data_IF_820645023623
#
_entry.id   IF_820645023623
#
_cell.length_a   1.000
_cell.length_b   1.000
_cell.length_c   1.000
_cell.angle_alpha   90.00
_cell.angle_beta   90.00
_cell.angle_gamma   90.00
#
_symmetry.space_group_name_H-M   'P 1'
#
loop_
_entity.id
_entity.type
_entity.pdbx_description
1 polymer ?
#
# COMPACT_ATOMS: atom_id res chain seq x y z
N UNK A 1 -6.31 -24.48 -4.62
CA UNK A 1 -7.74 -24.91 -4.28
C UNK A 1 -8.10 -23.64 -5.09
N UNK A 2 -9.00 -23.71 -5.94
CA UNK A 2 -9.57 -22.15 -6.71
C UNK A 2 -11.12 -21.51 -5.80
N UNK A 3 -11.17 -20.51 -5.59
CA UNK A 3 -11.61 -19.80 -5.46
C UNK A 3 -13.21 -19.56 -5.91
N UNK A 4 -13.99 -20.08 -5.89
CA UNK A 4 -15.36 -19.72 -6.67
C UNK A 4 -16.32 -20.31 -5.90
N UNK A 5 -17.67 -19.71 -5.49
CA UNK A 5 -18.64 -19.44 -4.80
C UNK A 5 -18.87 -18.97 -3.41
N UNK A 6 -18.60 -17.81 -3.24
CA UNK A 6 -19.38 -16.97 -2.64
C UNK A 6 -20.48 -16.02 -3.48
N UNK A 7 -21.64 -16.52 -3.45
CA UNK A 7 -22.45 -15.88 -3.93
C UNK A 7 -22.84 -14.87 -3.12
N UNK A 8 -22.95 -13.35 -4.01
CA UNK A 8 -23.18 -11.78 -3.59
C UNK A 8 -25.00 -11.68 -3.15
N UNK A 9 -25.81 -11.55 -2.11
CA UNK A 9 -26.89 -11.06 -2.21
C UNK A 9 -27.00 -9.78 -3.02
N UNK A 10 -27.34 -9.29 -3.95
CA UNK A 10 -27.80 -7.71 -4.75
C UNK A 10 -29.37 -7.34 -4.05
N UNK A 11 -28.70 -6.45 -2.81
CA UNK A 11 -30.22 -5.51 -2.60
C UNK A 11 -30.83 -5.01 -3.49
N UNK A 12 -31.94 -5.33 -4.09
CA UNK A 12 -32.77 -4.47 -4.69
C UNK A 12 -33.31 -3.21 -4.52
N UNK A 13 -32.96 -2.21 -5.23
CA UNK A 13 -33.68 -1.28 -4.69
C UNK A 13 -35.16 -1.21 -5.55
N UNK A 14 -36.30 -1.05 -5.35
CA UNK A 14 -37.33 -1.28 -5.75
C UNK A 14 -37.76 0.48 -6.07
N UNK A 15 -38.43 0.84 -7.44
CA UNK A 15 -38.17 2.04 -8.06
C UNK A 15 -39.67 1.90 -8.76
N UNK A 16 -40.60 3.07 -8.41
CA UNK A 16 -41.74 3.05 -8.88
C UNK A 16 -42.27 4.20 -9.39
N UNK A 17 -42.45 4.01 -10.72
CA UNK A 17 -42.89 5.06 -11.71
C UNK A 17 -44.29 4.95 -11.86
N UNK A 18 -45.16 6.17 -11.77
CA UNK A 18 -46.53 6.41 -12.61
C UNK A 18 -46.52 7.83 -12.50
N UNK A 19 -47.20 7.92 -13.59
CA UNK A 19 -47.26 9.58 -14.48
C UNK A 19 -48.34 10.09 -13.63
N UNK A 20 -48.35 11.74 -13.81
CA UNK A 20 -48.83 12.67 -14.32
C UNK A 20 -50.13 12.99 -14.33
N UNK A 21 -50.87 14.40 -14.14
CA UNK A 21 -51.54 15.25 -14.55
C UNK A 21 -52.51 15.59 -13.29
N UNK A 22 -53.17 16.80 -12.82
CA UNK A 22 -53.79 17.54 -12.47
C UNK A 22 -53.99 18.77 -11.58
N UNK A 23 -53.95 19.93 -11.85
CA UNK A 23 -54.71 20.58 -11.22
C UNK A 23 -54.88 21.22 -9.66
N UNK A 24 -54.09 22.40 -9.43
CA UNK A 24 -54.33 23.11 -8.19
C UNK A 24 -55.90 23.73 -8.42
N UNK A 25 -56.73 24.27 -7.31
CA UNK A 25 -56.31 25.23 -6.22
C UNK A 25 -56.63 25.98 -4.55
N UNK A 26 -55.74 26.66 -4.57
CA UNK A 26 -56.45 27.55 -3.24
C UNK A 26 -56.49 27.39 -1.72
N UNK A 27 -55.32 28.10 -0.89
CA UNK A 27 -55.70 28.93 0.29
C UNK A 27 -56.05 28.23 1.34
N UNK A 28 -55.85 28.01 2.51
CA UNK A 28 -56.27 28.82 4.06
C UNK A 28 -55.06 29.00 4.85
N UNK A 29 -55.20 29.84 5.47
CA UNK A 29 -53.98 30.72 6.27
C UNK A 29 -54.38 30.53 7.81
N UNK A 30 -53.15 30.99 9.02
CA UNK A 30 -53.18 31.41 10.33
C UNK A 30 -53.58 29.70 10.91
N UNK A 31 -52.85 29.66 12.46
CA UNK A 31 -51.89 30.23 13.17
C UNK A 31 -51.09 29.54 14.27
N UNK A 32 -50.13 30.58 14.94
CA UNK A 32 -49.14 29.79 15.74
C UNK A 32 -49.92 29.69 17.28
N UNK A 33 -49.34 28.96 18.20
CA UNK A 33 -49.32 28.48 19.32
C UNK A 33 -48.30 27.73 19.84
N UNK A 34 -47.18 27.44 20.65
CA UNK A 34 -46.64 27.46 21.43
C UNK A 34 -46.88 27.06 22.98
N UNK A 35 -45.72 26.82 23.40
CA UNK A 35 -45.47 26.08 24.85
C UNK A 35 -46.19 25.20 25.75
N UNK A 36 -45.61 24.18 25.80
CA UNK A 36 -45.18 24.07 27.46
C UNK A 36 -44.10 22.87 27.26
N UNK A 37 -42.79 23.84 28.43
CA UNK A 37 -41.75 22.35 29.13
C UNK A 37 -42.32 22.50 30.74
N UNK A 38 -40.97 21.41 31.19
CA UNK A 38 -40.89 21.43 32.42
C UNK A 38 -41.88 19.57 33.10
N UNK A 39 -41.11 19.08 33.34
CA UNK A 39 -39.46 19.20 34.84
C UNK A 39 -39.19 18.09 35.30
N UNK A 40 -38.23 17.21 34.93
CA UNK A 40 -37.24 17.48 35.82
C UNK A 40 -36.87 16.43 36.45
N UNK A 41 -35.61 15.93 37.14
CA UNK A 41 -34.64 15.02 38.19
C UNK A 41 -33.76 14.10 37.88
N UNK A 42 -32.56 14.69 37.71
CA UNK A 42 -31.55 15.50 38.32
C UNK A 42 -30.58 14.31 38.11
N UNK A 43 -28.80 14.84 37.48
CA UNK A 43 -27.68 15.79 37.76
C UNK A 43 -27.28 14.75 38.54
N UNK A 44 -25.47 14.34 38.42
CA UNK A 44 -24.60 15.89 38.05
C UNK A 44 -23.18 14.76 37.94
N UNK A 45 -22.47 15.08 36.78
CA UNK A 45 -21.06 16.31 36.96
C UNK A 45 -19.80 15.87 37.21
N UNK A 46 -19.23 15.87 36.45
CA UNK A 46 -17.35 16.31 36.65
C UNK A 46 -16.68 15.39 37.34
N UNK A 47 -15.43 14.77 36.52
CA UNK A 47 -14.03 15.04 36.85
C UNK A 47 -13.38 15.27 35.98
N UNK A 48 -12.80 16.46 35.38
CA UNK A 48 -10.93 16.83 34.86
C UNK A 48 -10.07 15.99 35.07
N UNK A 49 -10.06 14.64 34.64
CA UNK A 49 -8.50 14.43 34.97
C UNK A 49 -7.66 14.64 33.32
N UNK A 50 -6.66 15.52 33.37
CA UNK A 50 -5.74 16.12 33.20
C UNK A 50 -4.79 14.83 32.63
N UNK A 51 -5.02 13.78 32.39
CA UNK A 51 -4.16 12.24 31.82
C UNK A 51 -2.89 12.88 31.14
N UNK A 52 -2.06 13.28 31.81
CA UNK A 52 -0.12 13.49 31.22
C UNK A 52 -0.23 12.36 29.97
N UNK A 53 -0.37 13.08 28.31
CA UNK A 53 -0.33 11.74 27.78
C UNK A 53 1.34 11.97 27.30
N UNK A 54 2.02 12.01 28.53
CA UNK A 54 3.21 11.17 27.94
C UNK A 54 3.32 10.03 26.88
N UNK A 55 3.62 10.31 25.18
CA UNK A 55 3.66 9.51 24.25
C UNK A 55 4.17 8.10 24.50
N UNK A 56 3.02 7.28 24.83
CA UNK A 56 3.24 6.03 25.37
C UNK A 56 3.69 5.03 24.05
N UNK A 57 4.72 5.05 23.59
CA UNK A 57 5.14 4.58 22.16
C UNK A 57 4.36 3.09 22.06
N UNK A 58 3.41 3.12 21.70
CA UNK A 58 2.51 2.59 20.65
C UNK A 58 2.80 1.36 19.89
N UNK A 59 2.98 0.04 20.65
CA UNK A 59 3.17 -1.13 19.76
C UNK A 59 2.65 -1.38 18.90
N UNK A 60 3.45 -1.54 18.22
CA UNK A 60 2.44 -1.38 16.67
C UNK A 60 1.71 -2.66 16.66
N UNK A 61 0.39 -2.87 16.42
CA UNK A 61 -0.71 -3.98 16.52
C UNK A 61 -0.75 -4.43 14.99
N UNK A 62 -0.42 -5.83 15.10
CA UNK A 62 -0.22 -6.74 13.44
C UNK A 62 -1.51 -7.52 13.78
N UNK A 63 -2.43 -7.30 13.17
CA UNK A 63 -3.23 -8.49 13.33
C UNK A 63 -2.72 -9.62 12.36
N UNK A 64 -3.35 -11.21 12.60
CA UNK A 64 -3.88 -12.25 11.81
C UNK A 64 -3.88 -12.27 10.83
N UNK A 65 -3.96 -13.03 9.01
CA UNK A 65 -4.67 -13.59 8.42
C UNK A 65 -6.11 -13.85 9.12
N UNK A 66 -6.03 -14.96 9.62
CA UNK A 66 -6.65 -15.64 10.53
C UNK A 66 -8.04 -15.29 11.17
N UNK A 67 -7.61 -13.46 11.86
CA UNK A 67 -8.56 -12.47 12.35
C UNK A 67 -9.08 -12.03 11.30
N UNK A 68 -8.52 -11.29 10.53
CA UNK A 68 -8.99 -10.84 9.56
C UNK A 68 -10.33 -11.23 8.83
N UNK A 69 -10.09 -12.70 8.17
CA UNK A 69 -10.92 -13.85 8.00
C UNK A 69 -11.70 -14.03 8.82
N UNK A 70 -11.57 -14.27 9.69
CA UNK A 70 -12.65 -14.13 11.02
C UNK A 70 -13.56 -13.31 11.14
N UNK A 71 -13.19 -11.70 10.80
CA UNK A 71 -13.73 -10.63 11.49
C UNK A 71 -14.66 -10.57 9.82
N UNK A 72 -14.21 -11.02 8.67
CA UNK A 72 -15.19 -10.79 7.61
C UNK A 72 -16.33 -12.05 7.62
N UNK A 73 -15.82 -13.14 8.70
CA UNK A 73 -17.03 -13.99 8.08
C UNK A 73 -18.06 -13.48 9.33
N UNK A 74 -17.90 -13.39 10.31
CA UNK A 74 -18.51 -12.60 11.13
C UNK A 74 -19.78 -11.37 10.65
N UNK A 75 -18.95 -10.47 9.99
CA UNK A 75 -19.81 -9.15 9.54
C UNK A 75 -20.57 -10.32 8.35
N UNK A 76 -19.98 -11.38 7.39
CA UNK A 76 -21.49 -11.53 6.33
C UNK A 76 -22.37 -12.64 7.30
N UNK A 77 -22.09 -13.20 8.59
CA UNK A 77 -23.45 -13.38 9.48
C UNK A 77 -24.23 -12.38 10.03
N UNK A 78 -23.96 -11.21 9.61
CA UNK A 78 -24.57 -10.14 9.90
C UNK A 78 -24.30 -9.17 11.47
N UNK A 79 -23.21 -10.16 11.86
CA UNK A 79 -22.70 -9.53 13.14
C UNK A 79 -22.40 -7.65 13.19
N UNK A 80 -22.89 -7.18 14.22
CA UNK A 80 -22.38 -5.44 14.06
C UNK A 80 -20.55 -5.62 13.96
N UNK A 81 -20.44 -4.44 13.31
CA UNK A 81 -18.87 -4.10 13.14
C UNK A 81 -18.11 -4.24 14.20
N UNK A 82 -18.48 -3.32 15.06
CA UNK A 82 -17.95 -3.32 16.56
C UNK A 82 -17.58 -4.51 17.52
N UNK A 83 -19.27 -5.17 17.51
CA UNK A 83 -18.93 -7.12 18.47
C UNK A 83 -18.39 -7.52 17.42
N UNK A 84 -18.23 -7.94 16.11
CA UNK A 84 -17.27 -8.63 15.30
C UNK A 84 -15.34 -8.23 15.73
N UNK A 85 -15.53 -7.25 15.99
CA UNK A 85 -14.18 -6.35 16.22
C UNK A 85 -13.42 -6.65 17.62
N UNK A 86 -14.45 -6.77 19.07
CA UNK A 86 -14.33 -6.92 20.18
C UNK A 86 -14.06 -8.63 20.24
N UNK A 87 -14.91 -9.42 19.75
CA UNK A 87 -14.34 -10.80 19.57
C UNK A 87 -13.57 -11.61 19.32
N UNK A 88 -12.67 -10.65 18.21
CA UNK A 88 -11.41 -10.74 17.41
C UNK A 88 -10.29 -10.11 17.66
N UNK A 89 -10.33 -9.07 19.52
CA UNK A 89 -9.69 -8.35 19.78
C UNK A 89 -8.66 -7.19 18.54
N UNK A 90 -9.75 -6.98 17.33
CA UNK A 90 -9.54 -5.81 16.55
C UNK A 90 -9.36 -4.41 16.94
N UNK A 91 -9.05 -3.45 16.66
CA UNK A 91 -9.31 -2.00 17.34
C UNK A 91 -10.12 -1.44 16.57
N UNK A 92 -11.02 -0.50 17.15
CA UNK A 92 -12.01 0.14 16.21
C UNK A 92 -11.53 0.54 14.72
N UNK A 93 -10.45 1.73 14.60
CA UNK A 93 -9.66 1.62 13.54
C UNK A 93 -9.23 0.70 12.56
N UNK A 94 -9.28 -0.33 13.35
CA UNK A 94 -8.99 -1.15 11.70
C UNK A 94 -10.12 -1.88 11.61
N UNK A 95 -10.59 -2.22 12.35
CA UNK A 95 -12.06 -2.84 12.10
C UNK A 95 -13.19 -1.85 11.00
N UNK A 96 -12.94 -0.72 11.43
CA UNK A 96 -13.69 0.30 10.40
C UNK A 96 -13.21 0.54 8.63
N UNK A 97 -11.57 0.58 8.91
CA UNK A 97 -10.87 0.39 7.77
C UNK A 97 -10.80 -1.13 6.73
N UNK A 98 -11.07 -2.37 7.48
CA UNK A 98 -10.82 -3.30 7.02
C UNK A 98 -12.92 -3.71 6.79
N UNK A 99 -13.58 -3.72 7.17
CA UNK A 99 -14.91 -3.17 6.24
C UNK A 99 -15.09 -2.01 5.35
N UNK A 100 -14.26 -1.29 5.06
CA UNK A 100 -14.60 -0.20 4.21
C UNK A 100 -13.53 -0.96 3.13
N UNK A 101 -12.20 -1.22 3.13
CA UNK A 101 -11.88 -2.07 2.20
C UNK A 101 -12.61 -3.41 1.17
N UNK A 102 -12.91 -4.07 2.08
CA UNK A 102 -14.05 -5.26 2.34
C UNK A 102 -15.47 -4.72 1.08
N UNK A 103 -15.76 -3.58 1.62
CA UNK A 103 -16.91 -3.51 0.77
C UNK A 103 -16.79 -2.63 -0.85
N UNK A 104 -15.70 -1.94 -0.68
CA UNK A 104 -14.91 -1.39 -1.70
C UNK A 104 -13.90 -2.36 -2.87
N UNK A 105 -13.42 -3.24 -2.42
CA UNK A 105 -12.62 -4.11 -3.17
C UNK A 105 -12.83 -5.48 -2.93
N UNK A 106 -13.64 -5.80 -2.33
CA UNK A 106 -13.74 -7.28 -2.36
C UNK A 106 -12.90 -7.98 -1.42
N UNK A 107 -12.11 -7.06 -0.62
CA UNK A 107 -10.59 -7.94 0.17
C UNK A 107 -9.85 -6.55 0.78
N UNK A 108 -9.25 -7.39 2.24
CA UNK A 108 -8.82 -6.64 2.83
C UNK A 108 -7.21 -6.80 2.50
N UNK A 109 -6.49 -5.42 2.07
CA UNK A 109 -4.85 -5.26 1.60
C UNK A 109 -4.26 -5.33 2.44
N UNK A 110 -3.44 -6.29 3.28
CA UNK A 110 -1.98 -5.49 3.68
C UNK A 110 -0.88 -4.84 3.29
N UNK A 111 -0.85 -3.65 3.63
CA UNK A 111 0.15 -2.39 2.66
C UNK A 111 1.64 -3.62 2.77
N UNK A 112 2.37 -3.81 1.62
CA UNK A 112 3.28 -4.18 2.11
C UNK A 112 4.36 -3.31 2.46
N UNK A 113 5.08 -4.06 3.34
CA UNK A 113 6.41 -2.94 4.43
C UNK A 113 7.48 -2.65 2.86
N UNK A 114 7.68 -1.67 2.74
CA UNK A 114 8.74 -1.69 1.36
C UNK A 114 8.39 -0.05 0.80
N UNK A 115 9.98 -0.31 -0.13
CA UNK A 115 9.46 1.08 -1.15
C UNK A 115 7.82 0.71 -1.90
N UNK A 116 7.44 1.84 -2.10
CA UNK A 116 6.11 1.98 -3.05
C UNK A 116 6.39 1.31 -3.68
N UNK A 117 5.50 0.02 -4.53
CA UNK A 117 5.46 0.09 -5.87
C UNK A 117 5.94 0.82 -7.11
N UNK A 118 6.67 0.95 -7.91
CA UNK A 118 7.05 2.28 -8.75
C UNK A 118 7.98 3.42 -8.24
N UNK A 119 9.01 3.29 -6.87
CA UNK A 119 9.66 3.47 -6.46
C UNK A 119 11.27 2.29 -6.98
N UNK A 120 10.84 2.12 -8.46
CA UNK A 120 11.95 1.69 -9.69
C UNK A 120 13.11 2.27 -9.39
N UNK A 121 14.49 1.39 -9.08
CA UNK A 121 15.74 2.13 -10.07
C UNK A 121 15.41 2.58 -11.54
N UNK A 122 16.11 4.21 -11.93
CA UNK A 122 15.93 4.35 -13.11
C UNK A 122 16.74 3.53 -13.82
N UNK A 123 17.57 2.22 -13.70
CA UNK A 123 18.45 1.45 -14.23
C UNK A 123 17.36 0.34 -14.33
N UNK A 124 16.78 0.31 -15.89
CA UNK A 124 16.23 -0.82 -16.68
C UNK A 124 16.96 -1.89 -16.80
N UNK A 125 16.46 -2.85 -18.76
CA UNK A 125 16.77 -3.83 -18.90
C UNK A 125 17.58 -3.24 -20.02
N UNK A 126 17.40 -2.29 -21.04
CA UNK A 126 18.17 -1.57 -21.32
C UNK A 126 19.99 -1.30 -20.93
N UNK A 127 19.57 -0.51 -19.67
CA UNK A 127 21.11 -0.18 -19.50
C UNK A 127 22.00 -1.60 -19.04
N UNK A 128 21.53 -2.78 -18.47
CA UNK A 128 22.07 -3.89 -18.31
C UNK A 128 22.78 -4.74 -19.48
N UNK A 129 21.92 -4.20 -20.31
CA UNK A 129 22.47 -4.85 -21.59
C UNK A 129 23.67 -3.97 -22.20
N UNK A 130 23.79 -2.86 -22.26
CA UNK A 130 24.91 -2.20 -22.16
C UNK A 130 25.90 -2.10 -21.29
N UNK A 131 25.78 -2.05 -20.11
CA UNK A 131 26.61 -2.63 -18.96
C UNK A 131 27.25 -3.68 -19.11
N UNK A 132 26.60 -4.40 -19.64
CA UNK A 132 27.55 -5.95 -20.10
C UNK A 132 27.97 -6.07 -21.05
N UNK A 133 27.41 -5.65 -21.85
CA UNK A 133 28.58 -5.09 -23.31
C UNK A 133 29.47 -4.44 -22.58
N UNK A 134 30.22 -3.34 -22.16
CA UNK A 134 30.71 -2.92 -21.93
C UNK A 134 32.03 -3.27 -21.01
N UNK A 135 31.46 -4.10 -19.77
CA UNK A 135 31.99 -5.05 -19.27
C UNK A 135 33.15 -5.84 -19.94
N UNK A 136 32.37 -6.91 -20.94
CA UNK A 136 32.55 -7.45 -21.52
C UNK A 136 34.06 -6.93 -22.54
N UNK A 137 34.24 -6.22 -22.77
CA UNK A 137 34.92 -4.75 -24.08
C UNK A 137 36.23 -5.02 -22.71
N UNK A 138 35.96 -3.94 -21.82
CA UNK A 138 37.11 -3.86 -20.97
C UNK A 138 36.70 -3.92 -19.41
N UNK A 139 37.01 -5.39 -19.44
CA UNK A 139 36.95 -6.20 -18.18
C UNK A 139 37.56 -5.33 -16.54
N UNK A 140 38.58 -4.79 -17.08
CA UNK A 140 38.93 -3.78 -15.57
C UNK A 140 38.76 -2.25 -15.91
N UNK A 141 37.63 -2.20 -16.16
CA UNK A 141 37.10 -0.47 -16.36
C UNK A 141 36.29 -0.27 -14.66
N UNK A 142 37.02 0.75 -14.44
CA UNK A 142 36.17 1.50 -13.30
C UNK A 142 34.48 1.76 -13.07
N UNK A 143 33.72 1.60 -11.74
CA UNK A 143 32.74 1.88 -11.25
C UNK A 143 32.15 3.21 -11.91
N UNK A 144 32.83 4.20 -12.08
CA UNK A 144 32.73 5.76 -12.51
C UNK A 144 33.04 5.29 -13.82
N UNK A 145 33.99 5.11 -15.06
CA UNK A 145 33.64 4.78 -16.07
C UNK A 145 32.53 4.58 -16.89
N UNK A 146 31.95 3.46 -15.80
CA UNK A 146 30.89 2.50 -16.39
C UNK A 146 30.11 3.42 -16.53
N UNK A 147 30.16 4.19 -15.57
CA UNK A 147 28.72 5.56 -15.13
C UNK A 147 28.89 6.52 -15.90
N UNK A 148 29.90 7.10 -16.81
CA UNK A 148 30.04 8.34 -17.41
C UNK A 148 29.88 7.79 -19.28
N UNK A 149 30.24 6.53 -18.95
CA UNK A 149 29.31 6.03 -20.45
C UNK A 149 28.60 5.60 -20.58
N UNK A 150 27.73 5.22 -19.89
CA UNK A 150 25.98 4.92 -19.37
C UNK A 150 25.42 6.06 -19.17
N UNK A 151 25.99 7.40 -18.87
CA UNK A 151 25.27 8.78 -18.38
C UNK A 151 25.49 9.53 -20.40
N UNK A 152 26.15 8.89 -20.79
CA UNK A 152 26.74 9.54 -22.61
C UNK A 152 25.90 8.51 -23.16
N UNK A 153 25.18 7.45 -22.98
CA UNK A 153 24.65 6.86 -24.07
C UNK A 153 23.00 7.18 -23.60
N UNK A 154 23.03 7.14 -22.52
CA UNK A 154 21.95 7.48 -22.42
C UNK A 154 22.06 9.13 -21.34
N UNK A 155 21.52 10.15 -21.93
CA UNK A 155 21.61 11.43 -21.27
C UNK A 155 20.65 11.34 -20.57
N UNK A 156 19.48 11.17 -20.45
CA UNK A 156 18.14 11.45 -19.42
C UNK A 156 18.54 10.60 -18.16
N UNK A 157 19.38 9.80 -18.07
CA UNK A 157 19.81 8.37 -16.96
C UNK A 157 20.36 9.11 -16.05
N UNK A 158 20.06 9.96 -15.19
CA UNK A 158 21.12 10.15 -13.90
C UNK A 158 20.47 9.42 -12.85
N UNK A 159 21.85 8.21 -12.90
CA UNK A 159 22.47 7.56 -11.83
C UNK A 159 23.39 8.09 -10.63
N UNK A 160 23.46 7.48 -9.37
CA UNK A 160 24.17 7.15 -8.53
C UNK A 160 25.21 6.35 -9.06
N UNK A 161 26.41 6.84 -8.27
CA UNK A 161 27.48 5.33 -7.99
C UNK A 161 26.93 4.27 -7.43
N UNK A 162 26.42 4.60 -6.30
CA UNK A 162 25.50 3.18 -5.25
C UNK A 162 24.40 2.45 -6.13
N UNK A 163 23.99 3.22 -6.65
CA UNK A 163 22.29 3.11 -7.35
C UNK A 163 22.37 2.08 -8.41
N UNK A 164 23.93 2.31 -9.13
CA UNK A 164 24.86 1.20 -10.27
C UNK A 164 25.21 0.22 -9.76
N UNK A 165 25.90 0.32 -8.87
CA UNK A 165 27.07 -0.56 -8.26
C UNK A 165 25.65 -1.89 -7.81
N UNK A 166 24.80 -1.17 -7.33
CA UNK A 166 23.50 -2.11 -6.53
C UNK A 166 22.83 -2.92 -7.73
N UNK A 167 22.46 -2.05 -8.80
CA UNK A 167 22.24 -2.82 -9.96
C UNK A 167 23.07 -3.81 -10.56
N UNK A 168 24.13 -3.37 -10.61
CA UNK A 168 25.50 -4.25 -11.22
C UNK A 168 25.75 -5.66 -10.58
N UNK A 169 25.61 -5.82 -9.60
CA UNK A 169 25.55 -6.71 -8.17
C UNK A 169 24.16 -7.69 -8.46
N UNK A 170 23.25 -6.90 -8.81
CA UNK A 170 21.79 -7.40 -9.04
C UNK A 170 21.33 -8.23 -10.34
N UNK A 171 21.95 -7.76 -11.68
CA UNK A 171 21.90 -8.19 -12.91
C UNK A 171 22.71 -8.64 -13.47
N UNK A 172 24.10 -8.17 -13.04
CA UNK A 172 25.69 -8.58 -14.15
C UNK A 172 25.96 -9.48 -13.65
N UNK A 173 26.12 -10.03 -12.71
CA UNK A 173 26.69 -11.58 -11.53
C UNK A 173 27.68 -11.90 -12.83
N UNK A 174 26.78 -12.55 -14.13
CA UNK A 174 27.18 -13.41 -14.76
C UNK A 174 28.42 -12.25 -15.87
N UNK A 175 28.38 -11.39 -15.95
CA UNK A 175 29.81 -10.86 -16.74
C UNK A 175 30.87 -10.11 -15.58
N UNK A 176 30.27 -9.84 -14.62
CA UNK A 176 31.66 -10.03 -13.47
C UNK A 176 32.10 -10.96 -12.79
N UNK A 177 31.66 -11.94 -13.25
CA UNK A 177 33.08 -13.55 -12.45
C UNK A 177 34.18 -13.47 -13.19
N UNK A 178 34.87 -12.97 -11.87
CA UNK A 178 36.60 -12.61 -11.66
C UNK A 178 37.34 -13.71 -12.55
N UNK A 179 37.83 -13.18 -13.17
CA UNK A 179 38.75 -13.76 -14.07
C UNK A 179 39.79 -14.30 -13.45
N UNK A 180 40.38 -15.40 -13.28
CA UNK A 180 42.14 -15.80 -12.70
C UNK A 180 43.05 -15.19 -13.26
N UNK A 181 43.74 -14.19 -12.22
CA UNK A 181 45.19 -13.89 -12.65
C UNK A 181 46.04 -14.81 -13.24
N UNK A 182 45.91 -14.73 -14.42
CA UNK A 182 47.04 -16.03 -14.77
C UNK A 182 48.22 -14.99 -14.08
N UNK A 183 49.14 -15.86 -13.74
CA UNK A 183 50.73 -15.14 -13.24
C UNK A 183 51.24 -15.44 -14.41
N UNK A 184 51.57 -13.74 -15.13
CA UNK A 184 52.33 -13.94 -15.87
C UNK A 184 53.92 -14.09 -15.58
N UNK A 185 54.44 -15.18 -15.80
CA UNK A 185 55.53 -14.95 -16.01
C UNK A 185 56.91 -14.46 -17.26
N UNK A 186 57.08 -13.70 -16.83
CA UNK A 186 58.19 -12.98 -17.83
C UNK A 186 58.98 -13.97 -18.54
N UNK A 187 58.02 -13.77 -20.31
CA UNK A 187 59.41 -14.42 -20.97
C UNK A 187 60.62 -13.27 -21.70
N UNK A 188 61.31 -12.51 -20.90
CA UNK A 188 62.24 -11.59 -21.26
C UNK A 188 63.46 -12.50 -21.90
N UNK A 189 63.39 -12.52 -22.92
CA UNK A 189 64.78 -12.45 -24.19
C UNK A 189 65.46 -14.01 -24.25
N UNK A 190 65.25 -14.92 -25.25
CA UNK A 190 66.15 -15.33 -25.92
C UNK A 190 66.79 -14.93 -26.61
N UNK A 191 67.77 -13.75 -27.28
CA UNK A 191 67.99 -13.43 -28.19
C UNK A 191 69.59 -14.01 -28.51
N UNK A 192 69.62 -15.01 -28.79
CA UNK A 192 71.38 -14.89 -29.64
C UNK A 192 71.08 -16.12 -30.35
#
# INVERSE_FOLDING_TARGET
>A
MPISDLHMPLCLKETKETTDIGANPTTETNHAIEEANKTETGLTASKDDKKESGSKKTVYRDYTNTQIEGFLKLLNNGVGTMSAAKQLGISKTSAYRFRKEWMTNGQVFRKKRGPAEGTMSPLKSEHTEFIMKYIKTSPNATLERVREELQKEFESLKTSKSALQRHMKDNCVLAMRRQKKESVMDQTINKE
#
